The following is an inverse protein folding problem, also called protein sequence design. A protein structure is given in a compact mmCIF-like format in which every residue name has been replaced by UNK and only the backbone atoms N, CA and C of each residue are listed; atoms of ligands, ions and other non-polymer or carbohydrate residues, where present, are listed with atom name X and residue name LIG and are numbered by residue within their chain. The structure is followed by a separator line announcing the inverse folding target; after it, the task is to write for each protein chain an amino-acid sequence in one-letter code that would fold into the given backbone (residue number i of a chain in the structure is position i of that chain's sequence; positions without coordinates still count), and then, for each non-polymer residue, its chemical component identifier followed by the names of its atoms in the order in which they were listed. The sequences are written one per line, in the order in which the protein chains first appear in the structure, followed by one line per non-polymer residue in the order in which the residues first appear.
data_IF_696787800324
#
_entry.id   IF_696787800324
#
_cell.length_a   1.000
_cell.length_b   1.000
_cell.length_c   1.000
_cell.angle_alpha   90.00
_cell.angle_beta   90.00
_cell.angle_gamma   90.00
#
_symmetry.space_group_name_H-M   'P 1'
#
loop_
_entity.id
_entity.type
_entity.pdbx_description
1 polymer ?
#
# COMPACT_ATOMS: atom_id res chain seq x y z
N UNK A 1 -19.27 -68.16 -15.17
CA UNK A 1 -18.54 -67.84 -13.97
C UNK A 1 -18.81 -66.33 -13.87
N UNK A 2 -20.00 -65.57 -13.73
CA UNK A 2 -20.30 -64.13 -13.49
C UNK A 2 -19.21 -63.71 -12.63
N UNK A 3 -18.35 -63.19 -12.48
CA UNK A 3 -17.82 -62.21 -11.79
C UNK A 3 -18.52 -61.54 -11.13
N UNK A 4 -19.34 -61.20 -10.22
CA UNK A 4 -19.86 -60.14 -9.51
C UNK A 4 -18.78 -58.84 -9.41
N UNK A 5 -19.23 -58.52 -10.10
CA UNK A 5 -17.89 -56.70 -9.70
C UNK A 5 -18.74 -56.23 -8.54
N UNK A 6 -17.51 -56.38 -7.25
CA UNK A 6 -18.47 -55.81 -5.93
C UNK A 6 -18.56 -53.95 -6.06
N UNK A 7 -18.36 -53.08 -7.46
CA UNK A 7 -18.40 -52.03 -6.89
C UNK A 7 -19.37 -51.38 -7.98
N UNK A 8 -20.41 -52.25 -8.17
CA UNK A 8 -21.61 -51.50 -8.86
C UNK A 8 -22.64 -50.97 -7.80
N UNK A 9 -22.65 -50.83 -6.63
CA UNK A 9 -23.30 -49.53 -5.60
C UNK A 9 -22.82 -48.78 -4.97
N UNK A 10 -22.64 -47.77 -5.83
CA UNK A 10 -23.05 -46.18 -4.99
C UNK A 10 -22.33 -46.05 -3.56
N UNK A 11 -21.43 -45.85 -3.14
CA UNK A 11 -20.91 -45.30 -1.55
C UNK A 11 -19.75 -44.42 -2.38
N UNK A 12 -19.22 -44.09 -3.56
CA UNK A 12 -18.60 -42.48 -3.92
C UNK A 12 -18.99 -41.49 -4.47
N UNK A 13 -20.12 -41.57 -4.29
CA UNK A 13 -21.30 -40.46 -5.04
C UNK A 13 -21.74 -39.80 -3.84
N UNK A 14 -22.23 -39.85 -2.76
CA UNK A 14 -22.82 -40.08 -1.78
C UNK A 14 -21.15 -39.29 -0.55
N UNK A 15 -20.65 -39.90 -0.99
CA UNK A 15 -19.21 -39.51 -0.21
C UNK A 15 -18.57 -38.02 -0.72
N UNK A 16 -18.58 -38.00 -1.73
CA UNK A 16 -18.28 -36.56 -3.29
C UNK A 16 -19.41 -35.68 -2.60
N UNK A 17 -20.49 -36.20 -2.46
CA UNK A 17 -21.50 -34.72 -2.54
C UNK A 17 -21.84 -34.30 -0.92
N UNK A 18 -21.31 -35.17 -0.24
CA UNK A 18 -21.30 -34.76 1.68
C UNK A 18 -20.13 -34.36 1.56
N UNK A 19 -19.16 -34.06 0.97
CA UNK A 19 -17.90 -33.96 0.92
C UNK A 19 -17.94 -31.95 0.33
N UNK A 20 -18.35 -31.77 -0.85
CA UNK A 20 -18.63 -31.01 -1.11
C UNK A 20 -19.61 -30.09 -0.53
N UNK A 21 -21.12 -30.32 -0.13
CA UNK A 21 -21.83 -29.46 0.91
C UNK A 21 -20.96 -29.57 2.46
N UNK A 22 -20.34 -30.12 2.61
CA UNK A 22 -19.30 -29.42 4.21
C UNK A 22 -18.22 -28.39 3.33
N UNK A 23 -17.54 -28.29 2.42
CA UNK A 23 -17.00 -27.56 1.62
C UNK A 23 -17.94 -25.79 1.29
N UNK A 24 -18.95 -25.84 0.97
CA UNK A 24 -19.85 -24.69 0.78
C UNK A 24 -20.26 -24.33 2.71
N UNK A 25 -20.92 -24.90 3.20
CA UNK A 25 -20.85 -24.77 4.66
C UNK A 25 -19.45 -23.51 5.22
N UNK A 26 -17.93 -24.64 5.12
CA UNK A 26 -17.42 -23.91 5.17
C UNK A 26 -16.76 -22.72 4.66
N UNK A 27 -16.86 -22.49 3.28
CA UNK A 27 -16.95 -21.82 2.52
C UNK A 27 -18.06 -20.21 3.30
N UNK A 28 -19.10 -20.62 3.43
CA UNK A 28 -19.60 -19.57 4.30
C UNK A 28 -20.08 -19.00 5.31
N UNK A 29 -18.68 -20.20 6.08
CA UNK A 29 -18.27 -19.33 7.39
C UNK A 29 -16.97 -18.71 7.52
N UNK A 30 -16.74 -18.21 6.24
CA UNK A 30 -15.49 -17.57 5.47
C UNK A 30 -13.99 -18.45 6.40
N UNK A 31 -14.30 -19.72 5.93
CA UNK A 31 -12.82 -20.58 6.12
C UNK A 31 -12.57 -21.35 5.27
N UNK A 32 -12.12 -20.32 4.54
CA UNK A 32 -11.62 -20.30 3.14
C UNK A 32 -10.62 -21.70 2.51
N UNK A 33 -9.12 -21.23 3.84
CA UNK A 33 -8.56 -22.24 3.25
C UNK A 33 -8.85 -23.86 3.83
N UNK A 34 -10.17 -23.62 4.82
CA UNK A 34 -9.98 -25.35 5.29
C UNK A 34 -11.12 -25.76 3.82
N UNK A 35 -11.59 -24.88 3.48
CA UNK A 35 -13.00 -25.07 2.23
C UNK A 35 -12.25 -25.47 1.03
N UNK A 36 -11.08 -24.57 0.67
CA UNK A 36 -10.27 -24.95 -0.64
C UNK A 36 -9.59 -26.46 -1.03
N UNK A 37 -9.30 -26.71 0.63
CA UNK A 37 -8.87 -27.84 1.04
C UNK A 37 -9.73 -29.02 0.72
N UNK A 38 -11.11 -28.50 0.71
CA UNK A 38 -12.34 -29.83 0.75
C UNK A 38 -12.64 -29.95 -0.73
N UNK A 39 -12.46 -28.46 -1.39
CA UNK A 39 -12.85 -28.77 -2.85
C UNK A 39 -12.07 -29.31 -3.89
N UNK A 40 -10.38 -29.22 -3.21
CA UNK A 40 -9.34 -29.79 -3.85
C UNK A 40 -9.15 -31.31 -3.74
N UNK A 41 -9.47 -31.96 -2.39
CA UNK A 41 -9.66 -33.15 -2.09
C UNK A 41 -10.87 -34.04 -2.60
N UNK A 42 -11.78 -33.53 -3.46
CA UNK A 42 -12.88 -34.12 -4.34
C UNK A 42 -12.03 -33.82 -5.47
N UNK A 43 -11.28 -33.19 -6.50
CA UNK A 43 -11.02 -33.37 -7.71
C UNK A 43 -9.91 -34.33 -7.64
N UNK A 44 -8.86 -33.88 -6.56
CA UNK A 44 -7.98 -35.76 -6.24
C UNK A 44 -8.46 -37.08 -6.13
N UNK A 45 -9.57 -36.80 -5.50
CA UNK A 45 -10.55 -38.49 -4.75
C UNK A 45 -11.00 -39.27 -6.39
N UNK A 46 -11.13 -37.68 -7.00
CA UNK A 46 -11.78 -37.96 -8.63
C UNK A 46 -11.06 -38.94 -9.50
N UNK A 47 -9.83 -38.10 -9.25
CA UNK A 47 -8.45 -38.37 -9.92
C UNK A 47 -8.43 -39.98 -9.67
N UNK A 48 -8.10 -40.13 -8.39
CA UNK A 48 -7.70 -41.61 -7.83
C UNK A 48 -8.75 -42.78 -8.47
N UNK A 49 -10.31 -42.33 -8.24
CA UNK A 49 -10.78 -43.40 -8.91
C UNK A 49 -11.08 -43.22 -10.71
N UNK A 50 -10.56 -42.13 -11.50
CA UNK A 50 -10.47 -42.78 -12.35
C UNK A 50 -9.07 -43.24 -13.02
N UNK A 51 -8.31 -43.10 -12.51
CA UNK A 51 -6.93 -43.84 -12.45
C UNK A 51 -7.17 -45.12 -12.25
N UNK A 52 -8.21 -45.76 -10.95
CA UNK A 52 -7.98 -46.99 -11.06
C UNK A 52 -9.31 -47.98 -11.84
N UNK A 53 -9.88 -46.95 -12.15
CA UNK A 53 -11.21 -47.62 -13.20
C UNK A 53 -11.11 -46.01 -14.24
N UNK A 54 -10.55 -46.51 -15.60
CA UNK A 54 -11.19 -45.13 -16.45
C UNK A 54 -12.72 -45.64 -16.88
N UNK A 55 -13.29 -46.89 -17.28
CA UNK A 55 -14.38 -47.15 -18.09
C UNK A 55 -15.40 -46.64 -16.89
N UNK A 56 -15.12 -46.70 -15.41
CA UNK A 56 -15.91 -46.35 -14.78
C UNK A 56 -17.12 -44.66 -14.96
N UNK A 57 -18.39 -45.04 -14.80
CA UNK A 57 -18.77 -43.43 -14.76
C UNK A 57 -18.61 -42.78 -13.54
N UNK A 58 -18.15 -42.30 -13.66
CA UNK A 58 -17.35 -41.06 -12.64
C UNK A 58 -18.49 -39.55 -13.16
N UNK A 59 -18.84 -38.57 -11.64
CA UNK A 59 -19.52 -38.36 -11.60
C UNK A 59 -18.43 -37.04 -11.81
N UNK A 60 -18.18 -36.36 -13.17
CA UNK A 60 -17.62 -35.42 -13.40
C UNK A 60 -17.95 -33.93 -12.55
N UNK A 61 -19.40 -33.87 -12.63
CA UNK A 61 -20.07 -32.59 -11.71
C UNK A 61 -19.25 -32.29 -10.75
N UNK A 62 -19.06 -32.53 -9.39
CA UNK A 62 -18.44 -32.49 -8.66
C UNK A 62 -17.44 -31.62 -8.91
N UNK A 63 -16.19 -32.42 -9.27
CA UNK A 63 -15.08 -31.54 -9.38
C UNK A 63 -15.63 -30.23 -10.07
N UNK A 64 -16.11 -30.44 -11.39
CA UNK A 64 -16.07 -29.01 -11.68
C UNK A 64 -16.83 -27.73 -11.16
N UNK A 65 -17.85 -28.85 -10.49
CA UNK A 65 -18.07 -27.12 -9.49
C UNK A 65 -17.22 -27.14 -8.47
N UNK A 66 -16.48 -27.77 -7.95
CA UNK A 66 -15.38 -27.43 -6.99
C UNK A 66 -14.69 -26.38 -7.37
N UNK A 67 -13.88 -26.99 -8.43
CA UNK A 67 -13.12 -26.19 -9.46
C UNK A 67 -14.12 -24.22 -9.36
N UNK A 68 -14.83 -24.37 -9.67
CA UNK A 68 -15.46 -22.91 -9.82
C UNK A 68 -15.78 -22.25 -8.40
N UNK A 69 -16.32 -22.90 -7.49
CA UNK A 69 -16.40 -22.03 -6.00
C UNK A 69 -14.58 -21.90 -5.30
N UNK A 70 -13.42 -22.78 -5.55
CA UNK A 70 -12.65 -22.06 -5.37
C UNK A 70 -11.80 -20.99 -6.66
N UNK A 71 -12.31 -20.85 -7.39
CA UNK A 71 -12.52 -19.74 -8.41
C UNK A 71 -12.80 -18.45 -7.53
N UNK A 72 -13.86 -18.70 -7.22
CA UNK A 72 -14.90 -18.08 -7.19
C UNK A 72 -14.30 -17.42 -5.10
N UNK A 73 -13.52 -18.09 -4.39
CA UNK A 73 -13.31 -17.77 -3.05
C UNK A 73 -12.14 -17.01 -3.64
N UNK A 74 -10.67 -17.23 -4.44
CA UNK A 74 -9.60 -16.56 -4.83
C UNK A 74 -10.47 -15.39 -5.57
N UNK A 75 -11.36 -14.80 -6.50
CA UNK A 75 -11.56 -13.92 -6.42
C UNK A 75 -12.22 -12.86 -5.38
N UNK A 76 -12.68 -13.59 -4.33
CA UNK A 76 -13.16 -12.89 -2.52
C UNK A 76 -11.54 -12.04 -1.94
N UNK A 77 -10.87 -13.47 -2.10
CA UNK A 77 -9.53 -13.13 -1.81
C UNK A 77 -8.87 -12.05 -3.08
N UNK A 78 -8.94 -11.73 -3.84
CA UNK A 78 -8.42 -11.05 -5.15
C UNK A 78 -7.27 -11.65 -5.56
N UNK A 79 -7.20 -12.77 -5.73
CA UNK A 79 -6.30 -13.53 -6.09
C UNK A 79 -6.52 -14.14 -7.61
N UNK A 80 -6.12 -12.78 -8.64
CA UNK A 80 -6.66 -13.23 -9.97
C UNK A 80 -6.10 -14.23 -10.27
N UNK A 81 -4.69 -14.75 -10.29
CA UNK A 81 -4.31 -15.20 -11.07
C UNK A 81 -4.75 -16.87 -10.51
N UNK A 82 -4.93 -17.06 -9.35
CA UNK A 82 -5.05 -18.69 -9.08
C UNK A 82 -6.68 -18.39 -9.14
N UNK A 83 -7.66 -17.23 -9.48
CA UNK A 83 -8.70 -17.48 -10.03
C UNK A 83 -9.18 -17.52 -11.40
N UNK A 84 -8.10 -17.18 -12.35
CA UNK A 84 -7.95 -17.77 -14.01
C UNK A 84 -7.81 -18.70 -14.04
N UNK A 85 -6.63 -19.66 -13.29
CA UNK A 85 -5.99 -20.44 -13.54
C UNK A 85 -7.22 -21.57 -13.61
N UNK A 86 -8.29 -21.65 -12.09
CA UNK A 86 -8.92 -22.71 -11.47
C UNK A 86 -9.98 -22.60 -12.47
N UNK A 87 -10.65 -20.81 -13.03
CA UNK A 87 -11.77 -21.33 -14.18
C UNK A 87 -11.31 -21.73 -15.33
N UNK A 88 -9.72 -21.23 -15.90
CA UNK A 88 -9.36 -22.35 -17.17
C UNK A 88 -9.88 -23.68 -16.98
N UNK A 89 -9.17 -24.47 -16.03
CA UNK A 89 -9.54 -25.85 -16.06
C UNK A 89 -10.77 -26.26 -15.49
N UNK A 90 -11.49 -25.25 -15.50
CA UNK A 90 -12.75 -25.60 -14.77
C UNK A 90 -13.40 -25.95 -16.43
N UNK A 91 -13.04 -24.58 -17.04
CA UNK A 91 -13.78 -24.95 -18.35
C UNK A 91 -13.15 -25.95 -19.07
N UNK A 92 -11.91 -25.95 -19.31
CA UNK A 92 -10.92 -26.92 -20.09
C UNK A 92 -12.13 -28.78 -19.27
N UNK A 93 -12.15 -28.84 -18.20
CA UNK A 93 -13.31 -29.97 -17.61
C UNK A 93 -14.54 -29.97 -18.62
N UNK A 94 -15.59 -28.52 -18.43
CA UNK A 94 -16.92 -28.41 -18.79
C UNK A 94 -16.93 -28.74 -20.34
N UNK A 95 -15.66 -28.62 -20.81
CA UNK A 95 -15.41 -29.14 -22.62
C UNK A 95 -15.64 -30.38 -22.76
N UNK A 96 -14.14 -30.81 -22.13
CA UNK A 96 -14.32 -32.21 -22.23
C UNK A 96 -15.65 -32.94 -21.63
N UNK A 97 -16.31 -32.73 -20.62
CA UNK A 97 -17.84 -33.25 -20.46
C UNK A 97 -18.47 -33.40 -21.67
N UNK A 98 -18.97 -32.15 -22.20
CA UNK A 98 -19.58 -31.84 -23.09
C UNK A 98 -18.96 -32.29 -24.61
N UNK A 99 -17.76 -33.09 -24.88
CA UNK A 99 -17.46 -33.61 -25.73
C UNK A 99 -17.81 -35.32 -25.60
N UNK A 100 -17.85 -35.68 -24.51
CA UNK A 100 -18.46 -37.33 -24.14
C UNK A 100 -19.43 -37.32 -24.45
N UNK A 101 -20.30 -36.76 -23.95
CA UNK A 101 -21.60 -36.48 -24.28
C UNK A 101 -22.43 -36.69 -25.91
N UNK A 102 -21.59 -35.81 -26.05
CA UNK A 102 -21.68 -36.11 -27.96
C UNK A 102 -21.42 -36.89 -28.19
N UNK A 103 -20.24 -38.04 -28.24
CA UNK A 103 -20.00 -39.02 -28.51
C UNK A 103 -20.70 -40.08 -28.26
N UNK A 104 -21.12 -40.24 -27.02
CA UNK A 104 -22.02 -41.68 -26.79
C UNK A 104 -23.35 -41.49 -27.24
N UNK A 105 -23.69 -40.01 -27.76
CA UNK A 105 -25.17 -40.02 -28.04
C UNK A 105 -24.80 -40.24 -30.06
N UNK A 106 -23.87 -40.68 -30.97
CA UNK A 106 -23.41 -40.80 -32.21
C UNK A 106 -23.21 -42.14 -32.43
N UNK A 107 -22.58 -43.21 -31.23
CA UNK A 107 -22.24 -44.82 -31.43
C UNK A 107 -23.41 -45.40 -30.99
N UNK A 108 -24.52 -45.18 -31.15
CA UNK A 108 -25.83 -46.17 -30.96
C UNK A 108 -26.31 -46.63 -32.20
N UNK A 109 -25.40 -46.56 -33.72
CA UNK A 109 -25.86 -47.58 -34.63
C UNK A 109 -25.24 -48.68 -34.68
N UNK A 110 -24.20 -48.68 -33.91
CA UNK A 110 -22.98 -50.27 -34.81
C UNK A 110 -23.10 -51.10 -33.47
N UNK A 111 -23.60 -52.14 -33.98
CA UNK A 111 -23.85 -53.13 -32.94
C UNK A 111 -22.89 -54.36 -32.91
N UNK A 112 -21.40 -53.87 -32.79
CA UNK A 112 -19.85 -54.41 -32.10
C UNK A 112 -19.53 -54.18 -30.97
N UNK A 113 -19.68 -55.11 -29.99
CA UNK A 113 -19.52 -54.75 -28.24
C UNK A 113 -18.22 -55.02 -28.06
N UNK A 114 -17.36 -54.70 -28.97
CA UNK A 114 -15.55 -53.94 -28.51
C UNK A 114 -15.82 -52.94 -28.34
N UNK A 115 -15.67 -52.25 -27.18
CA UNK A 115 -15.36 -50.96 -26.83
C UNK A 115 -13.67 -50.87 -27.48
N UNK A 116 -13.52 -50.07 -28.59
CA UNK A 116 -12.70 -49.69 -29.23
C UNK A 116 -11.39 -49.27 -28.15
N UNK A 117 -10.36 -50.28 -27.50
CA UNK A 117 -9.14 -50.15 -27.36
C UNK A 117 -8.53 -48.78 -27.25
N UNK A 118 -8.34 -48.27 -28.22
CA UNK A 118 -7.90 -46.78 -28.88
C UNK A 118 -8.73 -45.72 -28.21
N UNK A 119 -10.34 -46.15 -28.01
CA UNK A 119 -11.04 -44.73 -27.15
C UNK A 119 -11.37 -45.18 -25.95
N UNK A 120 -10.52 -45.86 -24.99
CA UNK A 120 -10.43 -46.26 -23.76
C UNK A 120 -8.45 -45.34 -23.06
N UNK A 121 -8.06 -45.36 -24.05
CA UNK A 121 -6.51 -44.91 -23.76
C UNK A 121 -6.72 -43.26 -24.79
N UNK A 122 -7.56 -43.33 -25.57
CA UNK A 122 -7.17 -41.88 -25.97
C UNK A 122 -8.53 -40.73 -24.60
N UNK A 123 -9.19 -41.17 -23.80
CA UNK A 123 -10.06 -40.85 -22.88
C UNK A 123 -9.31 -40.88 -22.18
N UNK A 124 -8.38 -41.93 -21.23
CA UNK A 124 -7.64 -42.20 -20.48
C UNK A 124 -6.44 -40.49 -20.24
N UNK A 125 -6.05 -40.44 -21.44
CA UNK A 125 -4.96 -39.51 -21.62
C UNK A 125 -5.72 -37.91 -21.64
N UNK A 126 -6.77 -37.68 -21.87
CA UNK A 126 -7.57 -36.60 -21.62
C UNK A 126 -8.07 -36.37 -20.38
N UNK A 127 -8.10 -37.46 -19.13
CA UNK A 127 -8.11 -37.27 -17.89
C UNK A 127 -7.29 -36.56 -17.40
N UNK A 128 -5.90 -37.29 -17.91
CA UNK A 128 -4.48 -37.04 -17.34
C UNK A 128 -4.19 -35.55 -17.49
N UNK A 129 -4.49 -34.77 -18.68
CA UNK A 129 -4.19 -34.06 -18.95
C UNK A 129 -4.58 -32.86 -18.23
N UNK A 130 -5.96 -33.14 -17.69
CA UNK A 130 -6.80 -32.36 -17.46
C UNK A 130 -6.39 -32.44 -15.88
N UNK A 131 -6.29 -33.41 -15.21
CA UNK A 131 -5.99 -33.41 -13.71
C UNK A 131 -4.37 -33.07 -13.67
N UNK A 132 -3.08 -32.95 -14.87
CA UNK A 132 -2.24 -32.14 -14.56
C UNK A 132 -2.49 -30.86 -14.59
N UNK A 133 -2.96 -30.04 -15.32
CA UNK A 133 -3.53 -28.85 -15.10
C UNK A 133 -4.19 -28.63 -13.69
N UNK A 134 -5.03 -29.65 -12.97
CA UNK A 134 -5.61 -28.97 -11.71
C UNK A 134 -4.29 -28.82 -10.59
N UNK A 135 -3.09 -30.03 -10.79
CA UNK A 135 -2.11 -29.93 -10.05
C UNK A 135 -1.28 -28.60 -10.29
N UNK A 136 -0.93 -28.31 -11.77
CA UNK A 136 -0.65 -26.88 -12.21
C UNK A 136 -1.19 -25.47 -11.19
N UNK A 137 -2.56 -25.85 -11.34
CA UNK A 137 -3.30 -24.38 -10.52
C UNK A 137 -2.99 -24.60 -8.85
N UNK A 138 -3.30 -25.35 -8.63
CA UNK A 138 -2.71 -26.05 -6.97
C UNK A 138 -1.70 -25.26 -6.35
N UNK A 139 -0.49 -25.53 -7.72
CA UNK A 139 1.00 -25.37 -7.33
C UNK A 139 1.43 -23.80 -7.49
N UNK A 140 0.49 -23.26 -8.49
CA UNK A 140 0.39 -22.08 -8.39
C UNK A 140 1.13 -20.88 -7.33
N UNK A 141 1.85 -20.17 -6.92
CA UNK A 141 2.09 -19.32 -5.84
C UNK A 141 0.81 -18.49 -5.41
N UNK A 142 0.56 -18.35 -4.73
CA UNK A 142 -0.86 -17.55 -3.84
C UNK A 142 -0.02 -16.19 -3.48
N UNK A 143 -0.66 -15.14 -3.76
CA UNK A 143 -0.86 -14.00 -3.91
C UNK A 143 -0.61 -13.37 -2.35
N UNK A 144 0.69 -12.33 -2.29
CA UNK A 144 0.60 -11.40 -0.66
C UNK A 144 -1.09 -11.39 -0.44
N UNK A 145 -1.23 -11.52 0.89
CA UNK A 145 -2.12 -10.98 1.58
C UNK A 145 -2.17 -9.86 1.47
N UNK A 146 -3.24 -9.23 0.99
CA UNK A 146 -3.47 -7.75 0.89
C UNK A 146 -3.05 -6.72 1.89
N UNK A 147 -2.20 -6.17 1.66
CA UNK A 147 -1.88 -4.69 2.81
C UNK A 147 -3.71 -4.33 3.18
N UNK A 148 -4.05 -4.37 3.94
CA UNK A 148 -5.19 -3.29 5.01
C UNK A 148 -4.72 -2.47 4.94
N UNK A 149 -5.16 -1.16 3.53
CA UNK A 149 -4.21 -0.16 3.31
C UNK A 149 -4.27 0.94 4.52
N UNK A 150 -5.64 1.05 5.00
CA UNK A 150 -5.59 1.67 6.34
C UNK A 150 -4.71 1.56 7.43
N UNK A 151 -4.58 0.06 8.04
CA UNK A 151 -3.38 0.16 8.65
C UNK A 151 -2.00 0.04 8.28
N UNK A 152 -2.02 -0.10 6.87
CA UNK A 152 -0.33 0.50 6.32
C UNK A 152 -0.68 2.34 6.05
N UNK A 153 -1.52 3.11 6.88
CA UNK A 153 -1.80 4.70 6.48
C UNK A 153 -1.11 5.11 7.89
N UNK A 154 -1.85 4.21 8.68
CA UNK A 154 -1.70 3.88 10.00
C UNK A 154 -0.32 3.70 10.72
N UNK A 155 0.39 2.69 10.16
CA UNK A 155 1.64 2.51 10.75
C UNK A 155 2.54 3.52 9.86
N UNK A 156 2.12 3.75 8.98
CA UNK A 156 3.05 5.33 8.09
C UNK A 156 3.03 6.42 8.62
N UNK A 157 1.74 6.50 9.42
CA UNK A 157 1.56 7.99 10.28
C UNK A 157 2.49 7.76 11.42
N UNK A 158 2.28 7.18 12.00
CA UNK A 158 2.80 6.46 13.58
C UNK A 158 4.41 6.28 13.18
N UNK A 159 4.91 5.63 12.18
CA UNK A 159 6.22 5.60 11.83
C UNK A 159 7.05 7.52 11.52
N UNK A 160 6.13 8.28 10.82
CA UNK A 160 6.44 9.54 10.98
C UNK A 160 6.33 10.31 12.23
N UNK A 161 5.19 10.58 12.89
CA UNK A 161 5.36 10.59 14.17
C UNK A 161 6.27 10.95 14.91
N UNK A 162 6.87 9.36 15.05
CA UNK A 162 8.42 8.70 15.55
C UNK A 162 9.67 9.48 15.47
N UNK A 163 9.47 9.59 13.78
CA UNK A 163 10.56 10.55 13.11
C UNK A 163 10.47 11.96 13.32
N UNK A 164 9.47 12.85 13.31
CA UNK A 164 9.34 13.97 13.96
C UNK A 164 9.67 14.47 15.45
N UNK A 165 8.90 13.28 16.45
CA UNK A 165 9.54 13.20 17.56
C UNK A 165 11.11 13.17 17.97
N UNK A 166 11.59 12.42 17.44
CA UNK A 166 13.25 12.42 17.54
C UNK A 166 13.92 13.30 16.87
N UNK A 167 13.21 13.88 15.70
CA UNK A 167 13.54 15.58 15.11
C UNK A 167 13.78 16.20 16.44
N UNK A 168 12.32 16.23 16.56
CA UNK A 168 12.29 17.61 17.59
C UNK A 168 12.88 17.63 18.94
N UNK A 169 13.81 16.08 20.05
CA UNK A 169 14.60 15.96 20.57
C UNK A 169 15.42 16.27 20.25
N UNK A 170 16.13 16.28 19.00
CA UNK A 170 17.56 16.19 18.81
C UNK A 170 17.74 17.66 18.67
N UNK A 171 16.65 18.55 18.41
CA UNK A 171 16.62 19.98 17.69
C UNK A 171 16.61 20.43 19.44
N UNK A 172 15.98 20.21 20.38
CA UNK A 172 15.99 20.68 21.83
C UNK A 172 16.89 20.31 22.69
N UNK A 173 17.45 19.59 22.43
CA UNK A 173 18.95 18.91 23.21
C UNK A 173 19.96 20.05 22.49
N UNK A 174 20.02 20.07 20.35
CA UNK A 174 21.26 21.07 20.57
C UNK A 174 20.64 23.07 21.15
N UNK A 175 19.34 22.81 21.38
CA UNK A 175 19.28 24.35 21.91
C UNK A 175 19.91 24.34 23.49
N UNK A 176 19.80 23.20 23.86
CA UNK A 176 20.07 23.31 25.73
C UNK A 176 21.42 23.23 25.71
N UNK A 177 21.93 22.76 24.32
CA UNK A 177 24.05 22.35 24.60
C UNK A 177 24.36 23.67 24.50
N UNK A 178 23.63 24.48 23.14
CA UNK A 178 24.01 26.14 22.81
C UNK A 178 23.96 26.77 24.09
N UNK A 179 22.36 27.07 24.52
CA UNK A 179 22.52 27.62 25.59
C UNK A 179 23.24 27.26 27.45
N UNK A 180 23.77 25.91 27.29
CA UNK A 180 24.40 25.61 28.15
C UNK A 180 26.29 26.48 27.94
N UNK A 181 26.17 26.25 26.73
CA UNK A 181 28.00 26.75 26.53
C UNK A 181 27.40 28.08 26.27
N UNK A 182 26.77 28.90 26.07
CA UNK A 182 26.15 30.88 26.39
C UNK A 182 26.50 30.54 27.73
N UNK A 183 26.24 29.65 28.78
CA UNK A 183 26.16 30.15 30.36
C UNK A 183 27.44 29.71 30.99
N UNK A 184 27.88 29.05 30.30
CA UNK A 184 29.48 28.35 30.92
C UNK A 184 30.46 29.50 30.27
N UNK A 185 30.36 30.34 28.66
CA UNK A 185 30.91 31.33 29.00
C UNK A 185 30.24 32.45 29.39
N UNK A 186 29.08 32.74 30.05
CA UNK A 186 28.88 34.10 31.11
C UNK A 186 29.66 33.82 31.52
N UNK A 187 29.37 32.49 32.51
CA UNK A 187 30.18 31.98 33.86
C UNK A 187 31.71 32.12 34.05
N UNK A 188 32.33 31.80 33.09
CA UNK A 188 33.94 31.78 32.70
C UNK A 188 33.94 33.53 32.54
N UNK A 189 33.33 34.26 32.25
CA UNK A 189 33.42 35.27 31.52
C UNK A 189 34.26 35.78 32.79
N UNK A 190 35.14 36.93 32.53
CA UNK A 190 35.84 37.79 33.43
C UNK A 190 35.48 38.82 34.15
N UNK A 191 33.91 39.05 33.61
CA UNK A 191 33.08 39.67 34.51
C UNK A 191 32.85 39.13 35.59
N UNK A 192 32.73 37.70 35.97
CA UNK A 192 31.79 37.37 37.07
C UNK A 192 33.05 37.81 38.29
N UNK A 193 34.21 36.98 37.42
CA UNK A 193 35.31 36.96 38.64
C UNK A 193 35.28 38.10 39.00
N UNK A 194 35.49 39.32 38.11
CA UNK A 194 35.82 41.05 38.63
C UNK A 194 34.31 41.36 39.41
N UNK A 195 33.23 40.94 39.54
CA UNK A 195 32.18 41.47 40.10
C UNK A 195 31.59 41.16 41.44
N UNK A 196 32.49 39.31 41.48
CA UNK A 196 32.81 38.76 42.67
C UNK A 196 33.58 39.65 43.79
N UNK A 197 35.29 39.99 42.74
CA UNK A 197 36.08 40.74 43.86
C UNK A 197 35.74 41.68 43.95
N UNK A 198 34.92 42.74 43.13
CA UNK A 198 34.42 43.92 43.80
C UNK A 198 33.22 43.91 45.32
N UNK A 199 32.54 42.77 45.13
CA UNK A 199 31.62 42.24 46.49
C UNK A 199 32.37 42.14 47.40
N UNK A 200 33.73 41.41 46.99
CA UNK A 200 34.34 41.03 48.66
C UNK A 200 35.02 41.90 48.94
N UNK A 201 35.33 42.91 48.28
CA UNK A 201 36.08 44.35 48.92
C UNK A 201 35.27 45.66 49.27
N UNK A 202 34.57 45.50 50.12
CA UNK A 202 34.04 47.37 50.31
C UNK A 202 34.73 48.49 49.74
N UNK A 203 36.32 48.08 49.73
CA UNK A 203 36.69 49.33 49.87
C UNK A 203 37.39 49.37 48.31
N UNK A 204 37.29 48.26 47.34
CA UNK A 204 37.41 48.81 46.19
C UNK A 204 36.09 48.97 45.62
N UNK A 205 35.19 48.51 45.94
CA UNK A 205 34.19 49.19 45.53
C UNK A 205 33.67 50.89 45.78
N UNK A 206 34.20 51.29 47.13
CA UNK A 206 34.00 52.82 47.15
C UNK A 206 35.12 53.54 46.52
N UNK A 207 36.33 53.05 45.99
CA UNK A 207 36.93 53.94 45.13
C UNK A 207 36.72 53.65 43.90
N UNK A 208 35.83 52.83 43.19
CA UNK A 208 35.08 52.75 41.63
C UNK A 208 33.81 53.58 42.05
N UNK A 209 33.24 53.76 43.01
CA UNK A 209 32.51 54.88 43.23
C UNK A 209 32.99 56.30 42.99
N UNK A 210 34.16 56.43 43.88
CA UNK A 210 34.48 57.26 43.51
C UNK A 210 35.27 58.14 42.61
N UNK A 211 35.94 57.12 41.43
CA UNK A 211 36.66 57.25 40.24
C UNK A 211 34.86 57.56 38.81
N UNK A 212 33.94 56.99 39.31
CA UNK A 212 32.61 57.15 38.26
C UNK A 212 32.38 58.49 39.01
N UNK A 213 32.32 58.91 40.14
CA UNK A 213 32.00 60.26 40.38
C UNK A 213 32.80 61.43 39.91
N UNK A 214 34.15 60.92 39.69
CA UNK A 214 35.17 62.18 39.39
C UNK A 214 35.24 62.36 37.87
N UNK A 215 34.84 61.23 37.48
CA UNK A 215 34.23 61.20 35.79
C UNK A 215 32.96 62.20 35.96
N UNK A 216 32.17 61.87 36.09
CA UNK A 216 31.30 63.06 36.18
C UNK A 216 31.25 64.30 36.61
N UNK A 217 32.01 64.56 37.40
CA UNK A 217 32.66 65.80 37.95
C UNK A 217 33.73 66.61 36.58
N UNK A 218 34.80 65.59 35.90
CA UNK A 218 35.42 65.97 35.06
C UNK A 218 34.47 66.08 33.89
N UNK A 219 33.91 65.31 33.26
CA UNK A 219 32.81 65.15 31.99
C UNK A 219 31.78 66.88 32.51
N UNK A 220 31.33 67.07 33.28
CA UNK A 220 30.48 68.56 33.36
C UNK A 220 31.73 69.21 33.06
N UNK A 221 32.72 69.38 33.82
CA UNK A 221 33.68 70.47 33.83
C UNK A 221 34.33 70.46 32.90
N UNK A 222 35.33 69.05 31.95
CA UNK A 222 35.84 69.45 30.36
C UNK A 222 34.96 69.43 29.44
N UNK A 223 32.94 69.61 29.83
CA UNK A 223 31.96 69.54 28.26
C UNK A 223 32.68 70.27 27.73
N UNK A 224 33.18 70.20 26.74
CA UNK A 224 34.04 71.26 26.12
C UNK A 224 32.56 71.65 25.11
N UNK A 225 32.82 73.69 24.90
CA UNK A 225 32.30 74.53 24.42
C UNK A 225 32.22 74.05 23.14
N UNK A 226 31.77 72.97 22.68
CA UNK A 226 31.91 72.74 21.38
C UNK A 226 30.24 73.49 21.17
N UNK A 227 30.50 74.79 20.55
CA UNK A 227 29.34 75.80 19.57
C UNK A 227 28.99 74.60 18.74
N UNK A 228 27.59 73.83 18.34
CA UNK A 228 27.07 72.97 17.93
C UNK A 228 27.28 73.81 16.65
N UNK A 229 28.32 73.19 15.32
CA UNK A 229 28.56 73.16 14.37
C UNK A 229 26.97 72.94 13.72
N UNK A 230 26.09 74.18 13.65
CA UNK A 230 24.74 74.08 12.73
C UNK A 230 24.75 72.09 12.23
N UNK A 231 23.65 71.84 13.21
CA UNK A 231 22.86 70.90 12.41
C UNK A 231 23.24 70.45 10.94
N UNK A 232 24.18 69.75 10.68
CA UNK A 232 23.73 68.81 9.20
C UNK A 232 22.69 67.78 9.38
N UNK A 233 21.63 68.70 8.78
CA UNK A 233 19.94 68.75 9.58
C UNK A 233 19.52 67.15 9.39
N UNK A 234 18.56 66.96 10.75
CA UNK A 234 18.02 65.81 10.78
C UNK A 234 17.74 64.86 9.32
N UNK A 235 17.60 65.88 8.71
CA UNK A 235 16.95 65.08 7.40
C UNK A 235 18.38 64.71 6.39
N UNK A 236 19.28 64.96 6.32
CA UNK A 236 20.55 64.26 5.87
C UNK A 236 20.72 63.03 6.75
N UNK A 237 20.62 62.97 7.85
CA UNK A 237 20.72 61.30 8.71
C UNK A 237 18.98 60.51 7.98
N UNK A 238 18.27 61.31 8.04
CA UNK A 238 17.11 60.75 7.70
C UNK A 238 17.08 60.24 5.91
N UNK A 239 17.79 61.16 5.37
CA UNK A 239 17.46 60.78 3.70
C UNK A 239 18.80 59.85 3.62
N UNK A 240 19.72 59.69 4.29
CA UNK A 240 20.94 58.83 4.00
C UNK A 240 20.01 57.28 4.80
N UNK A 241 19.32 57.45 5.95
CA UNK A 241 18.43 55.95 6.38
C UNK A 241 17.69 55.92 5.24
N UNK A 242 16.56 56.69 4.35
CA UNK A 242 15.51 56.90 3.46
C UNK A 242 16.27 55.79 1.99
N UNK A 243 17.38 56.63 1.47
CA UNK A 243 18.00 55.71 0.79
C UNK A 243 18.72 54.36 1.20
N UNK A 244 18.97 54.27 2.01
CA UNK A 244 19.71 52.91 2.39
C UNK A 244 18.18 51.95 2.77
N UNK A 245 17.06 52.24 3.04
CA UNK A 245 15.87 51.60 2.74
C UNK A 245 15.15 51.38 1.40
N UNK A 246 15.59 52.55 0.68
CA UNK A 246 15.13 52.20 -0.66
C UNK A 246 15.87 51.40 -1.75
N UNK A 247 17.15 51.28 -1.60
CA UNK A 247 18.46 50.53 -1.87
C UNK A 247 18.16 48.89 -1.49
N UNK A 248 17.78 48.64 -0.22
CA UNK A 248 17.20 46.84 0.52
C UNK A 248 15.97 46.93 0.09
N UNK A 249 15.53 47.66 -0.18
CA UNK A 249 14.09 47.19 -0.82
C UNK A 249 14.60 47.04 -2.80
N UNK A 250 14.86 47.87 -3.08
CA UNK A 250 15.20 47.82 -4.86
C UNK A 250 16.07 46.04 -4.23
N UNK A 251 17.01 46.12 -3.84
CA UNK A 251 17.95 44.82 -3.50
C UNK A 251 17.35 43.59 -3.21
N UNK A 252 16.50 43.17 -2.11
CA UNK A 252 15.13 42.23 -1.59
C UNK A 252 13.87 42.50 -2.36
N UNK A 253 13.05 43.31 -2.88
CA UNK A 253 11.68 43.74 -3.99
C UNK A 253 12.36 43.01 -4.73
N UNK A 254 12.86 42.81 -5.80
CA UNK A 254 12.82 42.01 -6.88
C UNK A 254 13.40 40.66 -7.22
N UNK A 255 13.29 40.21 -5.95
CA UNK A 255 13.13 38.72 -5.80
C UNK A 255 11.95 38.50 -5.34
N UNK A 256 10.45 38.68 -6.01
CA UNK A 256 9.19 38.72 -5.34
C UNK A 256 8.61 37.86 -6.51
N UNK A 257 9.25 37.02 -7.49
CA UNK A 257 9.22 36.90 -8.95
C UNK A 257 9.22 35.37 -8.33
N UNK A 258 9.81 34.82 -7.50
CA UNK A 258 9.78 33.37 -6.92
C UNK A 258 8.93 32.49 -6.19
N UNK A 259 7.68 33.52 -5.93
CA UNK A 259 6.70 32.82 -5.21
C UNK A 259 6.05 31.97 -6.01
N UNK A 260 5.90 30.97 -6.63
CA UNK A 260 5.29 30.48 -7.47
C UNK A 260 5.54 28.98 -7.13
N UNK A 261 6.22 28.32 -6.83
CA UNK A 261 6.22 26.81 -6.60
C UNK A 261 5.70 26.18 -5.60
N UNK A 262 5.18 26.37 -4.55
CA UNK A 262 4.24 25.99 -3.78
C UNK A 262 3.00 26.46 -3.68
N UNK A 263 2.22 27.29 -4.51
CA UNK A 263 1.18 27.15 -4.58
C UNK A 263 0.37 26.73 -6.05
N UNK A 264 1.20 26.25 -7.22
CA UNK A 264 0.91 25.22 -7.56
C UNK A 264 0.75 23.64 -7.45
N UNK A 265 1.41 23.62 -6.15
CA UNK A 265 1.68 22.23 -5.72
C UNK A 265 0.07 21.88 -5.15
N UNK A 266 -0.57 22.97 -4.26
CA UNK A 266 -1.62 22.76 -3.94
C UNK A 266 -2.70 22.93 -4.82
N UNK A 267 -3.07 23.97 -6.03
CA UNK A 267 -4.39 23.87 -6.83
C UNK A 267 -4.23 22.60 -7.29
N UNK A 268 -3.21 21.70 -8.25
CA UNK A 268 -3.10 20.81 -8.60
C UNK A 268 -3.89 19.56 -7.98
N UNK A 269 -3.71 19.55 -6.51
CA UNK A 269 -4.36 18.03 -6.02
C UNK A 269 -5.89 18.54 -5.17
N UNK A 270 -6.72 19.65 -5.75
CA UNK A 270 -8.48 19.90 -5.63
C UNK A 270 -9.09 19.80 -6.74
N UNK A 271 -8.39 19.71 -7.92
CA UNK A 271 -9.18 19.73 -9.34
C UNK A 271 -9.35 18.40 -10.33
N UNK A 272 -9.43 17.34 -9.64
CA UNK A 272 -9.82 16.14 -10.27
C UNK A 272 -11.62 15.78 -10.00
N UNK A 273 -12.35 16.86 -10.26
CA UNK A 273 -13.36 16.50 -10.70
C UNK A 273 -13.56 16.08 -11.59
N UNK A 274 -14.00 14.80 -12.10
CA UNK A 274 -13.95 13.64 -13.47
C UNK A 274 -15.53 14.18 -13.76
N UNK A 275 -15.08 15.25 -14.44
CA UNK A 275 -16.26 15.11 -16.03
C UNK A 275 -16.07 13.83 -17.04
N UNK A 276 -16.35 12.99 -16.72
CA UNK A 276 -16.36 11.81 -18.06
C UNK A 276 -17.52 11.89 -18.37
N UNK A 277 -17.45 12.75 -19.70
CA UNK A 277 -18.38 12.80 -20.60
C UNK A 277 -19.11 11.67 -20.98
N UNK A 278 -19.43 10.88 -20.93
CA UNK A 278 -20.26 9.39 -21.87
C UNK A 278 -20.36 9.82 -22.91
N UNK A 279 -19.37 9.48 -23.83
CA UNK A 279 -19.73 9.95 -25.86
C UNK A 279 -20.94 8.33 -25.48
N UNK A 280 -22.17 8.53 -25.85
CA UNK A 280 -22.96 7.74 -26.48
C UNK A 280 -22.94 7.29 -27.67
N UNK A 281 -22.58 6.20 -27.50
CA UNK A 281 -22.61 5.12 -29.50
C UNK A 281 -23.25 4.50 -29.34
N UNK A 282 -24.61 5.53 -29.77
CA UNK A 282 -25.52 4.55 -30.85
C UNK A 282 -25.19 3.52 -31.83
N UNK A 283 -25.58 2.78 -31.60
CA UNK A 283 -25.16 1.36 -32.62
C UNK A 283 -26.54 1.41 -33.48
N UNK A 284 -27.10 1.84 -34.03
CA UNK A 284 -27.94 1.95 -34.98
C UNK A 284 -27.87 0.31 -35.54
N UNK A 285 -28.64 -0.88 -34.94
CA UNK A 285 -28.50 -2.18 -35.94
C UNK A 285 -29.59 -2.21 -35.97
N UNK A 286 -30.02 -1.68 -37.62
CA UNK A 286 -30.95 -2.30 -38.57
C UNK A 286 -30.94 -3.70 -38.75
N UNK A 287 -31.85 -4.68 -38.18
CA UNK A 287 -32.41 -5.95 -38.23
C UNK A 287 -33.14 -5.78 -39.40
N UNK A 288 -32.41 -6.20 -40.43
CA UNK A 288 -33.26 -6.92 -41.87
C UNK A 288 -34.01 -8.15 -41.39
N UNK A 289 -35.39 -8.28 -41.42
CA UNK A 289 -36.10 -9.93 -41.75
C UNK A 289 -37.04 -9.20 -42.85
N UNK A 290 -36.99 -9.54 -43.88
CA UNK A 290 -38.37 -9.75 -44.62
C UNK A 290 -38.28 -10.90 -45.82
N UNK A 291 -38.38 -11.42 -46.32
CA UNK A 291 -38.51 -12.71 -47.24
C UNK A 291 -37.61 -13.73 -47.29
#
# INVERSE_FOLDING_TARGET
MESENPFQGQPASSAMENSFRMAQVLQRKKDYKVAIEKYINICLNTEKIVAMNPTAHVELQWPALSLGYIADIYHEKEDLNKEIAFRTVQNELLDFMRNMKHEATSTSDSDDGDIDFIEIATVGQQYQRIFKRIHEAIDLPEAPPKLDIEKFIKDLQEARQKDEEARIESAIRQINEANEEREREIQNSFWKRNLQRIIDHPVIFTMVLLFLSTLVVAYVHFKPNIKPKSTRSMEQSLSIIQNYLNEYEAKNGKKGKGGGFMKSMFDNLLSHDHEHDHDHHHHDHHHHHDL
#
